data_IF_084080781896
#
_entry.id   IF_084080781896
#
_cell.length_a   1.000
_cell.length_b   1.000
_cell.length_c   1.000
_cell.angle_alpha   90.00
_cell.angle_beta   90.00
_cell.angle_gamma   90.00
#
_symmetry.space_group_name_H-M   'P 1'
#
loop_
_entity.id
_entity.type
_entity.pdbx_description
1 polymer ?
#
# COMPACT_ATOMS: atom_id res chain seq x y z
N UNK A 1 3.51 10.75 14.28
CA UNK A 1 2.73 11.06 15.18
C UNK A 1 3.44 11.44 15.80
N UNK A 2 2.99 12.72 16.75
CA UNK A 2 3.57 13.57 18.05
C UNK A 2 3.05 13.29 19.18
N UNK A 3 3.28 13.16 20.73
CA UNK A 3 2.87 12.90 22.00
C UNK A 3 1.41 13.76 21.70
N UNK A 4 0.64 12.61 22.15
CA UNK A 4 -0.94 13.53 22.21
C UNK A 4 -1.97 12.77 21.44
N UNK A 5 -1.31 12.20 20.46
CA UNK A 5 -1.71 11.46 18.62
C UNK A 5 -2.39 10.06 19.32
N UNK A 6 -3.13 9.54 18.25
CA UNK A 6 -3.48 8.28 17.93
C UNK A 6 -3.74 7.57 17.06
N UNK A 7 -3.23 6.32 16.82
CA UNK A 7 -3.97 6.09 15.26
C UNK A 7 -4.62 4.82 15.56
N UNK A 8 -5.96 4.75 15.17
CA UNK A 8 -7.42 4.05 15.38
C UNK A 8 -7.52 2.78 14.54
N UNK A 9 -7.67 1.44 14.97
CA UNK A 9 -8.54 0.51 13.88
C UNK A 9 -9.91 1.49 13.76
N UNK A 10 -10.32 0.56 12.45
CA UNK A 10 -11.50 1.34 11.69
C UNK A 10 -12.82 1.27 12.18
N UNK A 11 -13.02 -0.15 13.37
CA UNK A 11 -14.59 0.42 14.16
C UNK A 11 -14.01 1.22 15.84
N UNK A 12 -12.95 1.17 15.91
CA UNK A 12 -12.60 2.39 17.04
C UNK A 12 -12.58 1.75 18.54
N UNK A 13 -12.02 0.39 18.04
CA UNK A 13 -12.22 -0.12 19.38
C UNK A 13 -10.71 -0.89 19.99
N UNK A 14 -9.89 -0.09 18.85
CA UNK A 14 -8.38 -0.09 19.52
C UNK A 14 -7.51 1.06 19.24
N UNK A 15 -6.70 1.56 19.66
CA UNK A 15 -5.95 2.81 19.64
C UNK A 15 -4.93 2.98 20.22
N UNK A 16 -3.54 2.91 19.29
CA UNK A 16 -2.57 3.23 19.51
C UNK A 16 -2.18 4.81 19.40
N UNK A 17 -2.19 5.31 20.55
CA UNK A 17 -2.04 6.67 21.42
C UNK A 17 -0.01 6.76 21.35
N UNK A 18 0.47 7.48 21.61
CA UNK A 18 1.68 7.97 22.22
C UNK A 18 1.41 9.24 23.26
N UNK A 19 1.56 8.65 24.32
CA UNK A 19 1.39 9.39 25.72
C UNK A 19 2.19 10.84 25.85
N UNK A 20 1.19 11.41 25.61
CA UNK A 20 2.14 12.72 26.39
C UNK A 20 2.18 13.30 27.44
N UNK A 21 2.32 12.29 28.46
CA UNK A 21 2.49 12.88 29.91
C UNK A 21 3.96 12.65 30.25
N UNK A 22 4.31 11.23 29.99
CA UNK A 22 5.77 10.42 29.78
C UNK A 22 6.29 9.72 28.60
N UNK A 23 5.81 9.67 27.42
CA UNK A 23 6.23 9.31 25.96
C UNK A 23 5.86 8.14 25.72
N UNK A 24 4.93 7.33 26.24
CA UNK A 24 4.88 6.00 26.17
C UNK A 24 3.80 5.56 25.01
N UNK A 25 4.26 4.63 24.17
CA UNK A 25 3.42 4.07 23.18
C UNK A 25 2.42 3.45 23.31
N UNK A 26 1.68 3.04 23.62
CA UNK A 26 0.67 2.41 24.23
C UNK A 26 -0.80 2.45 23.12
N UNK A 27 -0.92 0.51 23.32
CA UNK A 27 -2.30 0.56 22.11
C UNK A 27 -3.54 0.46 23.52
N UNK A 28 -4.22 0.73 23.04
CA UNK A 28 -5.75 1.11 24.17
C UNK A 28 -6.95 0.28 23.36
N UNK A 29 -7.10 -0.26 24.38
CA UNK A 29 -9.16 -0.77 23.68
C UNK A 29 -10.24 0.10 24.33
N UNK A 30 -11.32 0.26 23.68
CA UNK A 30 -12.05 1.07 23.95
C UNK A 30 -12.69 1.23 25.31
N UNK A 31 -12.11 0.47 26.54
CA UNK A 31 -12.79 0.72 27.79
C UNK A 31 -11.57 1.34 28.25
N UNK A 32 -10.23 1.24 27.87
CA UNK A 32 -9.28 2.41 28.51
C UNK A 32 -8.40 1.26 28.80
N UNK A 33 -8.43 0.12 28.83
CA UNK A 33 -7.30 -0.83 29.34
C UNK A 33 -6.18 -0.73 28.17
N UNK A 34 -5.32 -0.72 28.59
CA UNK A 34 -3.67 -0.85 28.05
C UNK A 34 -3.64 -2.05 27.68
N UNK A 35 -3.47 -2.80 26.19
CA UNK A 35 -3.45 -4.18 26.23
C UNK A 35 -1.94 -4.07 24.97
N UNK A 36 -1.12 -3.65 24.64
CA UNK A 36 -0.18 -3.54 24.61
C UNK A 36 0.44 -2.29 25.24
N UNK A 37 1.92 -2.11 25.18
CA UNK A 37 2.99 -1.22 25.05
C UNK A 37 4.80 -1.33 25.05
N UNK A 38 5.69 -0.15 23.90
CA UNK A 38 6.51 -0.18 23.65
C UNK A 38 7.70 -0.64 24.75
N UNK A 39 7.09 0.31 26.26
CA UNK A 39 7.58 0.68 27.61
C UNK A 39 8.81 1.49 27.19
N UNK A 40 8.32 2.61 26.66
CA UNK A 40 9.07 4.11 26.93
C UNK A 40 9.12 5.24 27.42
N UNK A 41 8.11 4.91 28.11
CA UNK A 41 7.85 5.64 29.51
C UNK A 41 8.99 6.25 30.28
N UNK A 42 9.19 7.97 30.32
CA UNK A 42 10.29 8.32 31.05
C UNK A 42 11.16 8.85 30.05
N UNK A 43 11.28 8.06 29.12
CA UNK A 43 12.51 7.96 27.95
C UNK A 43 12.19 9.89 27.72
N UNK A 44 12.16 9.92 27.33
CA UNK A 44 11.60 11.31 26.45
C UNK A 44 10.83 11.47 25.10
N UNK A 45 10.49 10.79 24.73
CA UNK A 45 10.19 10.65 23.65
C UNK A 45 8.68 11.23 22.94
N UNK A 46 9.01 11.82 21.88
CA UNK A 46 8.13 12.91 21.59
C UNK A 46 7.22 12.94 20.37
N UNK A 47 8.35 11.70 19.28
CA UNK A 47 7.39 11.14 18.13
C UNK A 47 7.73 9.80 17.80
N UNK A 48 6.56 9.82 17.19
CA UNK A 48 6.27 8.20 16.40
C UNK A 48 6.61 8.45 14.67
N UNK A 49 7.78 7.82 14.29
CA UNK A 49 7.91 7.62 12.28
C UNK A 49 8.17 6.51 11.69
N UNK A 50 6.85 6.54 10.48
CA UNK A 50 7.58 5.57 9.80
C UNK A 50 8.15 6.11 8.83
N UNK A 51 9.90 5.47 8.75
CA UNK A 51 10.66 5.96 8.07
C UNK A 51 10.90 5.46 6.73
N UNK A 52 11.36 6.02 5.31
CA UNK A 52 11.45 6.07 4.08
C UNK A 52 12.05 4.64 4.26
N UNK A 53 12.96 4.04 4.61
CA UNK A 53 13.90 2.38 4.70
C UNK A 53 12.81 1.72 5.42
N UNK A 54 11.49 1.71 5.96
CA UNK A 54 10.80 0.77 6.42
C UNK A 54 10.83 0.69 7.82
N UNK A 55 11.51 1.38 8.76
CA UNK A 55 11.32 1.17 9.89
C UNK A 55 10.86 2.14 10.41
N UNK A 56 10.01 1.54 11.89
CA UNK A 56 9.22 2.69 12.65
C UNK A 56 9.78 2.84 14.24
N UNK A 57 10.35 4.02 14.25
CA UNK A 57 11.04 5.14 15.14
C UNK A 57 10.44 5.47 16.02
N UNK A 58 10.60 5.33 17.56
CA UNK A 58 10.61 6.22 18.26
C UNK A 58 11.79 7.08 18.64
N UNK A 59 11.45 8.91 18.47
CA UNK A 59 12.17 9.48 18.94
C UNK A 59 11.84 10.76 19.79
N UNK A 60 13.07 11.15 20.58
CA UNK A 60 12.76 12.38 21.33
C UNK A 60 12.27 13.35 20.82
N UNK A 61 12.95 14.69 20.76
CA UNK A 61 12.44 15.82 20.11
C UNK A 61 14.12 16.40 19.67
N UNK A 62 15.22 16.00 20.73
CA UNK A 62 16.62 16.13 19.76
C UNK A 62 16.76 14.99 18.40
N UNK A 63 16.09 14.28 18.22
CA UNK A 63 15.95 13.37 17.07
C UNK A 63 16.93 12.20 17.43
N UNK A 64 16.61 11.86 18.82
CA UNK A 64 17.51 10.44 19.16
C UNK A 64 16.59 9.64 19.01
N UNK A 65 16.90 8.28 18.64
CA UNK A 65 16.42 6.96 18.33
C UNK A 65 16.38 6.31 20.12
N UNK A 66 14.85 5.72 20.38
CA UNK A 66 14.80 5.54 21.85
C UNK A 66 14.35 3.57 21.44
N UNK A 67 13.60 3.36 20.81
CA UNK A 67 13.07 2.39 20.15
C UNK A 67 12.65 2.07 18.71
N UNK A 68 12.31 1.21 18.23
CA UNK A 68 12.29 0.73 16.69
C UNK A 68 12.23 -0.59 16.20
N UNK A 69 11.01 -0.88 15.69
CA UNK A 69 10.93 -1.82 14.94
C UNK A 69 11.50 -1.86 13.32
N UNK A 70 12.29 -3.15 13.37
CA UNK A 70 13.04 -3.02 12.11
C UNK A 70 12.49 -3.46 10.93
N UNK A 71 11.83 -3.15 10.55
CA UNK A 71 11.70 -4.17 9.37
C UNK A 71 12.37 -4.25 7.59
N UNK A 72 12.88 -2.92 7.83
CA UNK A 72 13.57 -2.98 6.82
C UNK A 72 13.06 -3.08 4.90
N UNK A 73 12.15 -2.69 5.43
CA UNK A 73 11.34 -2.78 4.14
C UNK A 73 10.31 -1.27 3.65
N UNK A 74 11.44 -0.86 2.53
CA UNK A 74 10.50 0.46 2.21
C UNK A 74 9.10 0.13 1.49
N UNK A 75 8.02 1.22 1.66
CA UNK A 75 7.06 1.39 1.32
C UNK A 75 6.23 0.81 2.75
N UNK A 76 6.63 0.38 4.15
CA UNK A 76 5.77 0.24 5.00
C UNK A 76 4.90 0.98 5.42
N UNK A 77 3.59 0.64 6.01
CA UNK A 77 2.76 1.20 6.72
C UNK A 77 2.44 0.64 8.24
N UNK A 78 1.78 1.20 9.13
CA UNK A 78 1.62 0.87 10.42
C UNK A 78 -0.30 0.55 10.30
N UNK A 79 -0.59 -0.55 10.91
CA UNK A 79 -2.08 -0.54 11.01
C UNK A 79 -2.38 -1.45 12.47
N UNK A 80 -3.51 -0.61 12.28
CA UNK A 80 -3.85 -0.95 13.95
C UNK A 80 -5.28 -1.42 13.49
N UNK A 81 -5.57 -3.16 13.62
CA UNK A 81 -6.71 -3.47 13.56
C UNK A 81 -7.70 -3.85 14.06
N UNK A 82 -9.09 -4.26 13.59
CA UNK A 82 -10.24 -3.86 14.51
C UNK A 82 -9.99 -5.45 15.72
N UNK A 83 -9.11 -6.24 15.49
CA UNK A 83 -8.85 -7.38 16.22
C UNK A 83 -7.66 -7.21 17.57
N UNK A 84 -7.54 -5.95 17.65
CA UNK A 84 -6.17 -5.56 18.23
C UNK A 84 -5.04 -5.56 17.96
N UNK A 85 -4.25 -6.25 16.68
CA UNK A 85 -3.18 -6.42 16.04
C UNK A 85 -2.60 -5.25 15.93
N UNK A 86 -1.22 -4.97 15.73
CA UNK A 86 -0.79 -3.53 15.25
C UNK A 86 0.57 -4.39 14.17
N UNK A 87 0.22 -4.37 13.19
CA UNK A 87 0.36 -4.72 12.07
C UNK A 87 1.58 -3.78 11.52
N UNK A 88 3.00 -3.97 10.81
CA UNK A 88 3.60 -3.33 9.72
C UNK A 88 3.36 -3.96 8.38
N UNK A 89 3.16 -3.73 7.72
CA UNK A 89 2.43 -3.87 6.19
C UNK A 89 3.87 -2.98 5.44
N UNK A 90 4.11 -4.14 4.34
CA UNK A 90 4.56 -3.50 3.43
C UNK A 90 3.94 -3.51 1.69
N UNK A 91 4.14 -2.74 0.64
CA UNK A 91 3.43 -2.82 -0.68
C UNK A 91 4.62 -3.90 -1.51
N UNK A 92 4.78 -5.09 -1.58
CA UNK A 92 5.52 -5.48 -1.96
C UNK A 92 5.09 -5.99 -3.32
N UNK A 93 6.11 -5.74 -4.61
CA UNK A 93 5.62 -5.98 -5.86
C UNK A 93 5.55 -6.85 -6.24
N UNK A 94 4.86 -7.80 -7.01
CA UNK A 94 4.65 -9.33 -7.43
C UNK A 94 4.49 -9.14 -8.49
N UNK A 95 4.21 -8.37 -9.56
CA UNK A 95 4.83 -7.97 -11.17
C UNK A 95 4.90 -6.87 -11.59
N UNK A 96 5.56 -6.24 -12.34
CA UNK A 96 5.93 -4.95 -12.79
C UNK A 96 6.12 -5.13 -13.89
N UNK A 97 6.12 -3.80 -15.31
CA UNK A 97 5.87 -3.72 -16.87
C UNK A 97 7.57 -3.64 -17.22
N UNK A 98 8.25 -3.72 -16.14
CA UNK A 98 10.25 -3.71 -16.42
C UNK A 98 10.18 -2.23 -17.37
N UNK A 99 9.01 -1.18 -17.20
CA UNK A 99 9.76 0.17 -17.72
C UNK A 99 9.97 0.98 -16.94
N UNK A 100 10.20 0.86 -15.40
CA UNK A 100 11.04 1.91 -14.36
C UNK A 100 11.83 2.90 -15.01
N UNK A 101 11.67 3.78 -14.47
CA UNK A 101 12.69 5.40 -15.04
C UNK A 101 12.84 6.28 -14.24
N UNK A 102 13.66 5.67 -13.36
CA UNK A 102 13.59 7.09 -12.03
C UNK A 102 14.41 7.95 -12.13
N UNK A 103 15.14 7.98 -12.99
CA UNK A 103 16.06 9.41 -13.57
C UNK A 103 15.16 10.40 -13.88
N UNK A 104 13.98 9.68 -14.82
CA UNK A 104 12.67 10.95 -15.03
C UNK A 104 11.63 10.50 -14.63
N UNK A 105 11.36 10.62 -13.22
CA UNK A 105 10.51 10.59 -11.88
C UNK A 105 9.34 11.69 -12.38
N UNK A 106 8.50 11.95 -12.81
CA UNK A 106 7.41 13.59 -13.01
C UNK A 106 6.78 13.80 -11.68
N UNK A 107 6.30 12.87 -9.94
CA UNK A 107 5.88 13.24 -9.58
C UNK A 107 6.35 12.18 -8.11
N UNK A 108 5.67 12.61 -7.06
CA UNK A 108 5.83 11.66 -5.89
C UNK A 108 4.54 10.95 -5.73
N UNK A 109 3.76 10.43 -6.85
CA UNK A 109 2.17 10.08 -7.07
C UNK A 109 2.10 9.68 -7.60
N UNK A 110 1.90 8.12 -7.25
CA UNK A 110 1.13 6.83 -8.43
C UNK A 110 -0.48 7.22 -8.43
N UNK A 111 -0.71 6.77 -9.51
CA UNK A 111 -2.49 6.30 -9.85
C UNK A 111 -2.56 4.67 -9.29
N UNK A 112 -3.72 4.73 -8.65
CA UNK A 112 -4.20 2.84 -8.59
C UNK A 112 -5.25 2.77 -8.22
N UNK A 113 -5.13 1.41 -9.26
CA UNK A 113 -6.73 0.94 -9.38
C UNK A 113 -6.84 -0.27 -8.44
N UNK A 114 -7.88 -0.26 -7.14
CA UNK A 114 -8.15 -1.23 -6.24
C UNK A 114 -8.99 -2.74 -7.63
N UNK A 115 -8.79 -3.32 -6.34
CA UNK A 115 -9.67 -4.21 -6.29
C UNK A 115 -11.11 -4.59 -7.21
N UNK A 116 -11.41 -4.97 -8.01
CA UNK A 116 -12.59 -5.03 -8.61
C UNK A 116 -13.15 -3.96 -9.46
N UNK A 117 -11.91 -3.75 -10.07
CA UNK A 117 -12.28 -1.89 -10.93
C UNK A 117 -11.82 -1.92 -12.41
N UNK A 118 -12.91 -1.67 -12.81
CA UNK A 118 -12.54 -2.01 -14.50
C UNK A 118 -12.10 -0.86 -15.00
N UNK A 119 -11.13 -1.11 -16.02
CA UNK A 119 -10.22 0.12 -17.05
C UNK A 119 -11.27 0.18 -17.77
N UNK A 120 -11.34 1.58 -18.43
CA UNK A 120 -12.43 2.59 -19.07
C UNK A 120 -11.49 2.21 -20.58
N UNK A 121 -11.96 1.32 -21.81
CA UNK A 121 -11.23 1.63 -22.69
C UNK A 121 -11.35 2.84 -23.75
N UNK A 122 -10.29 3.47 -24.15
CA UNK A 122 -10.62 4.48 -24.78
C UNK A 122 -9.96 5.75 -24.09
N UNK A 123 -10.35 5.48 -22.35
CA UNK A 123 -9.41 6.47 -21.26
C UNK A 123 -8.07 6.36 -21.41
N UNK A 124 -6.73 7.60 -21.62
CA UNK A 124 -5.73 7.55 -21.08
C UNK A 124 -5.65 7.81 -19.85
N UNK A 125 -4.60 7.29 -18.76
CA UNK A 125 -4.80 7.43 -17.53
C UNK A 125 -2.90 8.11 -17.40
N UNK A 126 -2.75 9.32 -17.30
CA UNK A 126 -1.43 9.89 -17.35
C UNK A 126 -0.64 10.33 -16.23
N UNK A 127 0.81 10.26 -16.18
CA UNK A 127 1.63 11.01 -14.98
C UNK A 127 2.80 11.74 -15.72
N UNK A 128 2.45 12.83 -16.00
CA UNK A 128 3.74 13.58 -16.58
C UNK A 128 3.62 13.39 -18.26
N UNK A 129 5.40 12.97 -18.39
CA UNK A 129 4.92 13.06 -19.63
C UNK A 129 4.92 11.16 -20.32
N UNK A 130 4.24 10.01 -19.43
CA UNK A 130 3.96 8.88 -19.31
C UNK A 130 2.32 8.63 -19.58
N UNK A 131 1.42 8.00 -19.97
CA UNK A 131 0.36 7.48 -20.05
C UNK A 131 0.42 6.36 -20.58
N UNK A 132 -0.96 5.28 -20.07
CA UNK A 132 -1.19 3.72 -20.61
C UNK A 132 -2.70 4.41 -21.30
N UNK A 133 -3.31 3.55 -21.90
CA UNK A 133 -4.65 3.19 -22.62
C UNK A 133 -4.40 1.79 -23.05
N UNK A 134 -5.72 1.51 -22.70
CA UNK A 134 -6.26 0.50 -23.15
C UNK A 134 -7.09 1.00 -24.80
N UNK A 135 -6.41 0.92 -25.96
CA UNK A 135 -6.54 1.21 -27.23
C UNK A 135 -8.23 0.22 -27.67
N UNK A 136 -8.71 1.07 -29.20
CA UNK A 136 -9.68 0.71 -29.28
C UNK A 136 -9.31 -0.59 -30.29
N UNK A 137 -8.24 -1.23 -30.51
CA UNK A 137 -7.63 -2.80 -31.29
C UNK A 137 -7.92 -3.56 -30.56
N UNK A 138 -7.87 -3.08 -28.96
CA UNK A 138 -7.95 -3.93 -27.48
C UNK A 138 -6.79 -4.31 -27.17
N UNK A 139 -5.35 -3.46 -27.15
CA UNK A 139 -3.65 -3.17 -26.78
C UNK A 139 -3.67 -2.30 -25.70
N UNK A 140 -3.38 -2.93 -24.56
CA UNK A 140 -3.03 -2.05 -23.38
C UNK A 140 -1.64 -1.91 -23.85
N UNK A 141 -1.36 -0.45 -23.87
CA UNK A 141 -0.28 0.47 -24.10
C UNK A 141 0.44 1.45 -23.16
N UNK A 142 1.76 1.26 -22.82
CA UNK A 142 2.17 2.25 -21.92
C UNK A 142 3.12 2.85 -22.91
N UNK A 143 3.02 4.38 -23.10
CA UNK A 143 3.73 5.18 -23.51
C UNK A 143 4.50 6.48 -23.29
N UNK A 144 5.95 7.00 -23.16
CA UNK A 144 6.56 7.84 -22.65
C UNK A 144 7.28 8.78 -24.07
N UNK A 145 6.54 9.79 -23.68
CA UNK A 145 6.84 11.10 -24.93
C UNK A 145 5.91 10.72 -26.42
N UNK A 146 4.95 10.26 -25.95
CA UNK A 146 4.03 9.46 -27.49
C UNK A 146 4.91 8.27 -27.71
N UNK A 147 6.02 7.65 -27.54
CA UNK A 147 6.52 6.74 -27.75
C UNK A 147 5.95 5.24 -27.49
N UNK A 148 5.90 4.36 -27.55
CA UNK A 148 5.31 3.06 -26.84
C UNK A 148 6.84 2.50 -26.09
N UNK A 149 6.39 2.01 -25.18
CA UNK A 149 7.26 1.49 -24.23
C UNK A 149 7.23 0.37 -23.64
N UNK A 150 5.45 0.03 -23.52
CA UNK A 150 5.45 -1.31 -22.94
C UNK A 150 3.82 -1.42 -23.59
N UNK A 151 3.82 -3.08 -24.17
CA UNK A 151 2.26 -3.23 -24.21
C UNK A 151 1.83 -5.08 -23.74
N UNK A 152 0.74 -4.66 -23.73
CA UNK A 152 0.37 -6.42 -23.75
C UNK A 152 0.61 -7.48 -24.93
N UNK A 153 0.63 -6.71 -26.43
CA UNK A 153 0.43 -7.66 -27.51
C UNK A 153 -1.13 -8.10 -27.91
N UNK A 154 -2.09 -7.44 -27.47
CA UNK A 154 -3.62 -7.45 -27.76
C UNK A 154 -4.42 -7.36 -29.05
N UNK A 155 -3.49 -6.21 -29.09
CA UNK A 155 -4.14 -5.61 -30.81
C UNK A 155 -4.72 -6.66 -31.42
N UNK A 156 -5.98 -6.41 -32.01
CA UNK A 156 -6.87 -7.54 -33.03
C UNK A 156 -7.02 -8.42 -32.44
N UNK A 157 -7.30 -9.02 -30.86
CA UNK A 157 -7.45 -10.02 -30.29
C UNK A 157 -8.62 -9.96 -29.64
N UNK A 158 -9.57 -8.73 -29.95
CA UNK A 158 -11.31 -9.13 -29.31
C UNK A 158 -11.20 -8.52 -28.19
N UNK A 159 -9.87 -8.00 -27.82
CA UNK A 159 -10.03 -7.55 -25.88
C UNK A 159 -10.85 -6.47 -25.70
N UNK A 160 -12.20 -5.89 -25.02
CA UNK A 160 -12.60 -4.66 -24.86
C UNK A 160 -12.94 -4.15 -23.38
N UNK A 161 -12.40 -5.23 -22.70
CA UNK A 161 -12.03 -4.72 -20.84
C UNK A 161 -10.90 -5.24 -20.34
N UNK A 162 -10.78 -4.64 -19.36
CA UNK A 162 -9.58 -4.45 -18.42
C UNK A 162 -10.08 -4.47 -16.89
N UNK A 163 -9.69 -5.33 -16.03
CA UNK A 163 -9.96 -5.58 -14.96
C UNK A 163 -8.77 -5.51 -13.81
N UNK A 164 -8.45 -5.39 -12.45
CA UNK A 164 -8.14 -5.50 -11.40
C UNK A 164 -8.91 -6.54 -10.72
N UNK A 165 -8.88 -7.46 -10.80
CA UNK A 165 -9.94 -8.55 -9.96
C UNK A 165 -9.63 -8.78 -8.50
N UNK A 166 -10.53 -9.03 -7.76
CA UNK A 166 -10.41 -9.66 -6.36
C UNK A 166 -9.69 -10.32 -6.12
N UNK A 167 -9.35 -11.62 -7.03
CA UNK A 167 -8.22 -12.32 -6.62
C UNK A 167 -6.87 -11.86 -6.65
N UNK A 168 -6.81 -10.63 -7.23
CA UNK A 168 -5.22 -9.93 -7.10
C UNK A 168 -4.95 -10.09 -8.69
N UNK A 169 -5.52 -10.87 -9.95
CA UNK A 169 -4.85 -10.72 -11.16
C UNK A 169 -5.70 -9.68 -11.70
N UNK A 170 -4.00 -9.15 -12.34
CA UNK A 170 -5.23 -8.08 -13.72
C UNK A 170 -5.29 -8.60 -14.64
N UNK A 171 -6.27 -8.64 -15.53
CA UNK A 171 -6.63 -9.48 -16.72
C UNK A 171 -7.42 -8.36 -17.50
N UNK A 172 -6.75 -9.15 -19.04
CA UNK A 172 -8.17 -8.52 -19.87
C UNK A 172 -8.48 -9.55 -20.76
N UNK A 173 -10.33 -9.17 -20.72
CA UNK A 173 -10.96 -9.89 -21.68
C UNK A 173 -11.71 -9.10 -22.94
N UNK A 174 -11.80 -10.04 -23.19
CA UNK A 174 -13.02 -10.18 -24.77
C UNK A 174 -14.57 -10.07 -24.21
N UNK A 175 -15.39 -9.34 -25.36
CA UNK A 175 -16.78 -9.17 -25.05
C UNK A 175 -17.45 -10.68 -24.52
N UNK A 176 -17.00 -11.98 -25.02
CA UNK A 176 -17.34 -12.94 -24.22
C UNK A 176 -16.67 -13.82 -23.10
N UNK A 177 -16.27 -12.60 -22.43
CA UNK A 177 -15.72 -12.82 -20.76
C UNK A 177 -14.75 -14.28 -20.95
N UNK A 178 -13.84 -13.92 -22.31
CA UNK A 178 -12.39 -14.86 -22.18
C UNK A 178 -11.48 -14.36 -21.68
N UNK A 179 -10.66 -14.57 -20.96
CA UNK A 179 -9.43 -13.94 -20.58
C UNK A 179 -8.21 -13.98 -22.00
N UNK A 180 -7.56 -13.07 -22.29
CA UNK A 180 -6.88 -12.79 -23.63
C UNK A 180 -5.51 -12.29 -23.35
N UNK A 181 -5.27 -11.95 -21.92
CA UNK A 181 -4.23 -11.94 -21.20
C UNK A 181 -3.93 -11.62 -19.84
N UNK A 182 -3.61 -11.96 -18.75
CA UNK A 182 -3.28 -11.89 -17.74
C UNK A 182 -1.90 -11.57 -17.05
N UNK A 183 -1.40 -10.86 -15.52
CA UNK A 183 -0.39 -10.88 -14.92
C UNK A 183 0.25 -12.16 -14.06
N UNK A 184 -1.11 -13.00 -14.49
CA UNK A 184 -0.71 -13.88 -13.27
C UNK A 184 -0.20 -14.03 -12.13
N UNK A 185 -1.13 -12.94 -11.33
CA UNK A 185 -0.82 -12.72 -9.85
C UNK A 185 -1.68 -12.75 -9.08
N UNK A 186 -3.11 -13.68 -9.90
CA UNK A 186 -4.22 -14.27 -8.76
C UNK A 186 -3.55 -15.22 -7.82
N UNK A 187 -4.49 -15.05 -6.24
CA UNK A 187 -4.71 -15.46 -5.12
C UNK A 187 -4.04 -14.76 -4.47
N UNK A 188 -3.63 -13.54 -4.45
CA UNK A 188 -2.90 -12.85 -4.18
C UNK A 188 -4.28 -11.20 -3.88
N UNK A 189 -5.17 -11.91 -2.93
CA UNK A 189 -6.38 -11.27 -2.39
C UNK A 189 -5.95 -9.61 -2.32
N UNK A 190 -6.74 -8.64 -2.36
CA UNK A 190 -6.49 -7.25 -2.07
C UNK A 190 -5.05 -6.32 -2.88
N UNK A 191 -4.35 -7.18 -3.99
CA UNK A 191 -3.48 -6.68 -4.56
C UNK A 191 -4.22 -5.36 -5.47
N UNK A 192 -3.11 -4.37 -5.79
CA UNK A 192 -3.45 -3.52 -6.27
C UNK A 192 -2.63 -3.24 -7.66
N UNK A 193 -3.14 -2.73 -9.08
CA UNK A 193 -2.47 -2.17 -10.16
C UNK A 193 -1.84 -0.80 -9.82
N UNK A 194 -0.95 0.01 -9.78
CA UNK A 194 -0.35 1.15 -9.92
C UNK A 194 0.30 1.76 -10.81
N UNK A 195 0.23 2.51 -11.57
CA UNK A 195 1.13 3.63 -12.78
C UNK A 195 1.49 4.45 -11.75
N UNK A 196 2.90 4.40 -11.80
CA UNK A 196 4.00 4.86 -11.25
C UNK A 196 4.58 6.12 -11.78
N UNK A 197 5.04 7.12 -11.41
CA UNK A 197 5.48 7.97 -11.62
C UNK A 197 6.91 8.29 -12.66
N UNK A 198 7.47 7.04 -12.25
CA UNK A 198 8.66 6.73 -13.15
C UNK A 198 8.46 5.83 -14.40
N UNK A 199 7.33 5.55 -14.46
CA UNK A 199 6.52 5.16 -15.94
C UNK A 199 6.54 3.59 -16.14
N UNK A 200 6.51 3.09 -14.73
CA UNK A 200 5.92 1.58 -14.36
C UNK A 200 4.85 1.25 -14.28
N UNK A 201 4.32 0.26 -14.17
CA UNK A 201 3.17 -0.58 -14.04
C UNK A 201 3.27 -1.66 -13.01
N UNK A 202 2.97 -1.62 -12.17
CA UNK A 202 2.74 -2.31 -10.68
C UNK A 202 1.89 -3.30 -10.28
N UNK A 203 1.63 -4.76 -10.54
CA UNK A 203 1.03 -4.98 -8.64
C UNK A 203 1.50 -5.65 -7.66
N UNK A 204 0.98 -4.50 -6.94
CA UNK A 204 1.48 -4.57 -5.53
C UNK A 204 0.46 -5.51 -4.51
N UNK A 205 0.88 -6.31 -3.76
CA UNK A 205 0.30 -6.83 -2.78
C UNK A 205 0.79 -6.35 -1.04
N UNK A 206 -0.43 -6.16 -0.25
CA UNK A 206 0.11 -6.16 0.93
C UNK A 206 0.51 -6.68 1.68
N UNK A 207 2.02 -7.23 2.18
CA UNK A 207 2.58 -7.93 3.17
C UNK A 207 2.73 -8.01 4.23
N UNK A 208 2.42 -8.79 5.56
CA UNK A 208 2.82 -8.49 6.72
C UNK A 208 4.19 -8.64 6.99
N UNK A 209 5.10 -7.76 7.62
CA UNK A 209 6.41 -7.97 7.84
C UNK A 209 6.76 -7.50 9.31
N UNK A 210 5.65 -7.48 9.82
CA UNK A 210 5.67 -7.58 11.55
C UNK A 210 4.60 -7.41 11.95
N UNK A 211 4.01 -8.17 13.19
CA UNK A 211 3.10 -8.32 13.96
C UNK A 211 3.18 -8.05 15.17
N UNK A 212 2.54 -7.53 15.89
CA UNK A 212 2.48 -7.59 17.72
C UNK A 212 1.88 -9.03 17.96
N UNK A 213 1.42 -10.44 17.10
CA UNK A 213 1.07 -11.34 17.98
C UNK A 213 1.26 -12.95 16.61
N UNK A 214 2.53 -12.65 16.86
CA UNK A 214 3.23 -13.55 15.66
C UNK A 214 3.72 -14.98 16.55
N UNK A 215 3.69 -14.75 17.93
CA UNK A 215 4.10 -15.74 18.77
C UNK A 215 2.37 -16.55 19.47
N UNK A 216 1.28 -16.08 19.26
CA UNK A 216 0.62 -16.93 19.53
C UNK A 216 -0.38 -17.55 18.84
N UNK A 217 -0.93 -18.73 18.70
CA UNK A 217 -1.17 -19.36 17.72
C UNK A 217 -2.51 -19.43 17.83
N UNK A 218 -3.30 -18.02 16.99
CA UNK A 218 -4.28 -17.34 16.54
C UNK A 218 -4.81 -18.39 15.68
N UNK A 219 -6.50 -19.25 15.61
CA UNK A 219 -6.78 -19.66 14.32
C UNK A 219 -7.01 -19.24 13.29
N UNK A 220 -6.69 -18.00 12.80
CA UNK A 220 -7.12 -17.49 11.93
C UNK A 220 -5.70 -16.74 11.26
N UNK A 221 -4.96 -17.21 11.42
CA UNK A 221 -3.27 -16.97 11.48
C UNK A 221 -3.04 -16.87 9.85
N UNK A 222 -4.50 -17.12 8.71
CA UNK A 222 -4.45 -17.32 7.66
C UNK A 222 -5.34 -15.98 6.88
N UNK A 223 -6.17 -15.09 7.97
CA UNK A 223 -6.33 -14.15 7.00
C UNK A 223 -6.19 -12.43 7.44
N UNK A 224 -4.74 -11.95 7.28
CA UNK A 224 -4.35 -10.30 7.39
C UNK A 224 -5.51 -9.80 6.85
N UNK A 225 -6.53 -10.13 6.82
CA UNK A 225 -8.14 -9.54 6.40
C UNK A 225 -9.00 -8.70 7.29
N UNK A 226 -8.54 -8.51 8.51
CA UNK A 226 -9.35 -7.59 9.31
C UNK A 226 -8.83 -6.00 8.62
N UNK A 227 -10.21 -5.51 7.98
CA UNK A 227 -10.21 -3.91 7.65
C UNK A 227 -9.67 -3.21 8.38
N UNK A 228 -8.57 -2.35 7.85
CA UNK A 228 -8.07 -1.44 8.59
C UNK A 228 -7.45 -0.97 7.88
N UNK A 229 -8.10 0.90 7.81
CA UNK A 229 -7.65 1.61 6.11
C UNK A 229 -6.26 1.81 6.13
N UNK A 230 -5.43 1.48 7.26
CA UNK A 230 -3.65 2.03 6.76
C UNK A 230 -3.39 3.56 7.23
N UNK A 231 -2.36 3.57 7.34
CA UNK A 231 -2.22 5.40 8.10
C UNK A 231 -0.80 5.05 8.20
N UNK A 232 -0.17 6.08 7.08
CA UNK A 232 1.14 6.33 7.33
C UNK A 232 1.04 7.63 8.36
N UNK A 233 2.01 7.42 9.17
CA UNK A 233 2.46 8.74 10.47
C UNK A 233 4.20 9.13 9.51
N UNK A 234 3.71 10.30 9.25
CA UNK A 234 4.66 11.48 8.94
C UNK A 234 5.59 11.18 7.64
N UNK A 235 6.04 12.38 6.84
CA UNK A 235 6.88 12.48 5.76
C UNK A 235 7.26 11.41 4.96
N UNK A 236 5.65 10.57 4.34
CA UNK A 236 6.40 10.02 2.94
C UNK A 236 6.38 11.08 1.95
N UNK A 237 7.43 11.38 1.70
CA UNK A 237 7.93 11.72 0.34
C UNK A 237 7.20 11.30 -0.80
N UNK A 238 5.96 11.81 -1.04
CA UNK A 238 5.13 10.53 -1.78
C UNK A 238 3.85 9.85 -1.30
N UNK A 239 3.05 10.63 -0.93
CA UNK A 239 1.49 10.38 -0.81
C UNK A 239 0.65 8.70 -0.45
N UNK A 240 0.29 8.17 0.32
CA UNK A 240 -0.84 7.63 -0.11
C UNK A 240 -1.72 8.47 -0.55
N UNK A 241 -1.74 8.89 -2.12
CA UNK A 241 -2.80 9.39 -2.46
C UNK A 241 -3.88 8.06 -2.89
N UNK A 242 -4.94 8.20 -2.00
CA UNK A 242 -6.65 8.03 -2.59
C UNK A 242 -6.33 9.33 -3.28
N UNK A 243 -6.45 9.52 -4.74
CA UNK A 243 -7.58 10.13 -5.55
C UNK A 243 -8.24 8.65 -5.98
N UNK A 244 -9.71 8.89 -5.64
CA UNK A 244 -10.64 7.83 -6.35
C UNK A 244 -10.49 8.51 -7.92
N UNK A 245 -10.70 7.38 -9.02
CA UNK A 245 -10.87 7.82 -10.11
C UNK A 245 -12.34 8.66 -10.33
#
# INVERSE_FOLDING_TARGET
MWAGQSVCSDNNQYCLTLQKSDGNLVLYASNGQAVWQAKTNGKGVTRAVMQPDGNFVLYTDDNRPIWVVKTERSNSFLNVQDDGNIVFYWMRPIWDSKTSDVSSMQSNEARVLYPNTKLTAGVSYTIGQYFFILQADGNLVLYKNGAAIWNTGTAGKGVTSAWMQNDGNFVLYNDAGTPIWKTNTGGNGNALFAFQPDGNLVIYVQTPSWDRLAGYNHPDYKDHRGPGQGWCIGACGGSIISIPF
#
